data_IF_059522642902
#
_entry.id   IF_059522642902
#
_cell.length_a   1.000
_cell.length_b   1.000
_cell.length_c   1.000
_cell.angle_alpha   90.00
_cell.angle_beta   90.00
_cell.angle_gamma   90.00
#
_symmetry.space_group_name_H-M   'P 1'
#
loop_
_entity.id
_entity.type
_entity.pdbx_description
1 polymer ?
#
# COMPACT_ATOMS: atom_id res chain seq x y z
N UNK A 1 33.75 -41.66 26.13
CA UNK A 1 33.10 -40.36 25.37
C UNK A 1 31.48 -39.87 25.44
N UNK A 2 31.97 -38.54 25.93
CA UNK A 2 32.46 -37.72 26.57
C UNK A 2 32.99 -36.89 24.87
N UNK A 3 32.69 -35.45 24.56
CA UNK A 3 32.97 -34.65 25.23
C UNK A 3 31.82 -33.75 24.70
N UNK A 4 30.69 -32.84 25.53
CA UNK A 4 30.30 -31.76 25.65
C UNK A 4 30.38 -30.56 24.14
N UNK A 5 30.08 -29.13 24.33
CA UNK A 5 29.50 -27.98 24.99
C UNK A 5 28.27 -27.23 24.16
N UNK A 6 27.43 -26.30 24.78
CA UNK A 6 26.80 -25.01 24.88
C UNK A 6 26.90 -24.36 23.37
N UNK A 7 25.87 -23.58 23.15
CA UNK A 7 25.43 -23.03 24.16
C UNK A 7 23.52 -22.33 23.40
N UNK A 8 23.15 -21.84 24.43
CA UNK A 8 21.67 -21.51 24.30
C UNK A 8 21.49 -19.67 24.75
N UNK A 9 20.33 -19.53 24.35
CA UNK A 9 19.67 -18.74 24.98
C UNK A 9 18.43 -18.34 24.60
N UNK A 10 17.60 -17.87 25.77
CA UNK A 10 16.27 -17.65 26.08
C UNK A 10 15.55 -16.89 26.73
N UNK A 11 14.20 -16.43 26.85
CA UNK A 11 14.10 -15.26 28.04
C UNK A 11 13.49 -14.25 27.02
N UNK A 12 12.09 -13.47 27.07
CA UNK A 12 11.29 -13.81 27.65
C UNK A 12 9.70 -13.55 27.01
N UNK A 13 8.62 -14.55 27.28
CA UNK A 13 7.10 -13.69 27.32
C UNK A 13 7.45 -12.97 28.70
N UNK A 14 6.41 -11.85 28.84
CA UNK A 14 6.02 -11.03 29.89
C UNK A 14 4.04 -10.36 29.59
N UNK A 15 3.36 -10.88 30.37
CA UNK A 15 2.13 -10.24 30.52
C UNK A 15 1.47 -10.59 31.60
N UNK A 16 1.21 -9.80 32.33
CA UNK A 16 0.13 -9.58 33.22
C UNK A 16 -0.41 -8.08 34.41
N UNK A 17 -1.84 -8.43 34.57
CA UNK A 17 -2.76 -7.32 34.93
C UNK A 17 -2.15 -6.70 36.48
N UNK A 18 -2.82 -5.49 36.52
CA UNK A 18 -3.08 -4.39 37.93
C UNK A 18 -3.36 -3.23 37.44
N UNK A 19 -4.65 -3.03 38.67
CA UNK A 19 -5.25 -1.97 38.74
C UNK A 19 -4.96 -0.69 39.83
N UNK A 20 -5.28 0.54 39.61
CA UNK A 20 -5.96 1.81 40.01
C UNK A 20 -5.48 2.02 41.79
N UNK A 21 -5.05 3.42 41.76
CA UNK A 21 -4.80 4.32 43.44
C UNK A 21 -5.29 5.31 42.65
N UNK A 22 -6.44 6.48 43.50
CA UNK A 22 -6.50 7.18 43.64
C UNK A 22 -6.40 8.63 44.99
N UNK A 23 -5.81 9.16 45.68
CA UNK A 23 -5.27 10.05 46.45
C UNK A 23 -4.69 11.45 45.99
N UNK A 24 -5.82 12.13 46.21
CA UNK A 24 -6.02 13.50 47.59
C UNK A 24 -4.78 14.22 47.85
N UNK A 25 -4.76 15.15 48.09
CA UNK A 25 -3.80 15.92 48.31
C UNK A 25 -4.37 16.90 49.99
N UNK A 26 -3.85 17.52 50.74
CA UNK A 26 -4.14 18.88 50.96
C UNK A 26 -2.62 20.01 50.82
N UNK A 27 -3.03 21.25 51.37
CA UNK A 27 -2.51 22.29 50.84
C UNK A 27 -1.82 23.24 52.26
N UNK A 28 -1.07 24.34 51.56
CA UNK A 28 0.04 25.40 52.22
C UNK A 28 0.98 25.43 51.62
N UNK A 29 1.00 26.85 51.00
CA UNK A 29 1.61 28.42 51.05
C UNK A 29 2.64 28.49 51.94
N UNK A 30 3.76 29.00 51.43
CA UNK A 30 4.12 30.56 50.94
C UNK A 30 5.24 30.71 50.26
N UNK A 31 5.25 31.47 48.98
CA UNK A 31 5.06 32.60 48.48
C UNK A 31 5.69 32.85 47.22
N UNK A 32 6.29 34.10 46.20
CA UNK A 32 6.59 34.40 45.23
C UNK A 32 7.17 36.06 45.35
N UNK A 33 7.52 36.34 44.44
CA UNK A 33 7.81 36.32 43.24
C UNK A 33 8.75 36.54 42.20
N UNK A 34 9.14 36.29 41.02
CA UNK A 34 9.81 36.76 39.65
C UNK A 34 10.11 35.33 38.99
N UNK A 35 10.05 36.12 37.91
CA UNK A 35 10.33 35.81 36.27
C UNK A 35 11.02 34.00 36.15
N UNK A 36 10.15 33.29 35.58
CA UNK A 36 10.24 31.93 34.85
C UNK A 36 8.72 31.64 33.76
N UNK A 37 8.41 32.18 33.10
CA UNK A 37 7.76 31.94 31.71
C UNK A 37 7.14 30.69 32.17
N UNK A 38 5.41 30.64 32.27
CA UNK A 38 5.26 29.11 31.94
C UNK A 38 4.98 28.70 30.36
N UNK A 39 5.89 27.39 30.33
CA UNK A 39 6.08 27.06 28.76
C UNK A 39 4.67 26.57 28.40
N UNK A 40 3.29 27.65 27.95
CA UNK A 40 2.64 26.99 27.50
C UNK A 40 2.46 26.51 26.11
N UNK A 41 1.88 25.27 26.21
CA UNK A 41 1.74 24.59 24.80
C UNK A 41 1.50 25.31 23.47
N UNK A 42 2.92 25.92 22.68
CA UNK A 42 2.94 25.92 21.46
C UNK A 42 3.39 25.07 20.59
N UNK A 43 3.10 24.30 19.72
CA UNK A 43 2.01 24.88 18.62
C UNK A 43 1.21 23.11 18.49
N UNK A 44 -0.01 23.41 18.90
CA UNK A 44 -0.86 22.88 17.72
C UNK A 44 -1.11 23.61 16.57
N UNK A 45 -0.27 23.84 15.51
CA UNK A 45 -0.39 23.80 14.00
C UNK A 45 -1.61 23.42 13.92
N UNK A 46 -2.64 24.56 14.10
CA UNK A 46 -4.36 24.36 12.79
C UNK A 46 -3.68 24.37 11.57
N UNK A 47 -3.86 22.78 11.09
CA UNK A 47 -4.28 22.61 9.68
C UNK A 47 -5.32 23.53 9.05
N UNK A 48 -5.94 24.18 8.96
CA UNK A 48 -7.05 24.86 8.63
C UNK A 48 -6.65 25.75 7.56
N UNK A 49 -7.24 25.54 6.10
CA UNK A 49 -6.72 26.18 5.43
C UNK A 49 -5.28 26.46 4.87
N UNK A 50 -5.25 25.02 4.50
CA UNK A 50 -3.92 25.01 3.85
C UNK A 50 -3.54 25.42 2.51
N UNK A 51 -2.22 26.44 1.76
CA UNK A 51 -2.67 27.21 0.43
C UNK A 51 -3.06 26.47 -0.87
N UNK A 52 -3.24 26.57 -1.60
CA UNK A 52 -3.71 25.85 -2.51
C UNK A 52 -1.92 25.35 -3.56
N UNK A 53 -1.51 25.71 -3.55
CA UNK A 53 -0.12 25.26 -3.75
C UNK A 53 0.39 24.30 -3.35
N UNK A 54 0.12 24.11 -2.21
CA UNK A 54 0.56 22.89 -1.51
C UNK A 54 -0.57 21.58 -1.61
N UNK A 55 -1.46 21.92 -1.31
CA UNK A 55 -2.14 20.57 -1.84
C UNK A 55 -2.30 20.36 -3.33
N UNK A 56 -1.76 21.35 -4.10
CA UNK A 56 -1.52 20.89 -5.75
C UNK A 56 0.10 19.80 -5.27
N UNK A 57 0.61 20.28 -4.84
CA UNK A 57 1.86 19.25 -4.31
C UNK A 57 1.80 18.11 -3.81
N UNK A 58 0.94 18.20 -3.15
CA UNK A 58 0.69 16.55 -2.53
C UNK A 58 0.05 16.16 -2.98
N UNK A 59 -1.03 16.07 -4.02
CA UNK A 59 -1.65 15.50 -5.29
C UNK A 59 -0.72 15.24 -6.23
N UNK A 60 -0.01 15.70 -6.88
CA UNK A 60 1.32 15.56 -7.70
C UNK A 60 2.51 14.51 -7.06
N UNK A 61 2.81 14.58 -6.00
CA UNK A 61 3.71 13.28 -5.17
C UNK A 61 2.91 12.17 -5.06
N UNK A 62 1.67 12.14 -4.92
CA UNK A 62 1.10 10.90 -4.04
C UNK A 62 0.88 10.31 -6.03
N UNK A 63 -0.11 10.98 -6.88
CA UNK A 63 0.32 10.64 -8.30
C UNK A 63 1.41 9.86 -9.33
N UNK A 64 2.54 10.86 -8.89
CA UNK A 64 4.22 10.37 -9.18
C UNK A 64 4.59 8.80 -8.84
N UNK A 65 3.98 8.60 -6.72
CA UNK A 65 4.37 7.35 -6.28
C UNK A 65 3.63 6.72 -6.55
N UNK A 66 2.12 6.55 -7.00
CA UNK A 66 0.88 5.77 -7.45
C UNK A 66 1.36 4.86 -8.33
N UNK A 67 2.02 6.17 -9.51
CA UNK A 67 2.51 5.63 -11.07
C UNK A 67 3.56 4.94 -11.18
N UNK A 68 4.61 5.02 -10.29
CA UNK A 68 5.59 3.73 -10.45
C UNK A 68 5.61 3.12 -9.42
N UNK A 69 4.74 2.75 -8.61
CA UNK A 69 4.18 1.97 -7.83
C UNK A 69 3.56 0.63 -8.52
N UNK A 70 2.76 1.42 -9.81
CA UNK A 70 1.94 0.23 -10.62
C UNK A 70 3.02 0.14 -11.78
N UNK A 71 4.20 0.94 -11.79
CA UNK A 71 5.31 0.47 -13.16
C UNK A 71 6.17 -0.68 -12.23
N UNK A 72 6.79 -1.11 -11.11
CA UNK A 72 6.90 -1.45 -10.37
C UNK A 72 6.04 -3.03 -10.88
N UNK A 73 4.61 -2.70 -9.78
CA UNK A 73 3.98 -4.02 -10.16
C UNK A 73 4.12 -4.91 -11.73
N UNK A 74 3.45 -3.78 -12.49
CA UNK A 74 3.66 -4.53 -13.95
C UNK A 74 5.22 -4.80 -14.45
N UNK A 75 6.08 -4.38 -14.09
CA UNK A 75 7.66 -5.21 -14.48
C UNK A 75 7.41 -6.53 -13.78
N UNK A 76 7.34 -6.61 -12.61
CA UNK A 76 7.11 -7.61 -11.71
C UNK A 76 6.53 -8.88 -12.23
N UNK A 77 4.79 -8.53 -12.20
CA UNK A 77 4.23 -9.26 -12.98
C UNK A 77 4.45 -9.72 -14.49
N UNK A 78 4.84 -9.16 -15.32
CA UNK A 78 5.49 -9.63 -16.08
C UNK A 78 6.56 -10.48 -16.83
N UNK A 79 7.59 -10.50 -15.65
CA UNK A 79 8.54 -11.40 -15.36
C UNK A 79 7.86 -12.70 -14.48
N UNK A 80 7.33 -12.96 -13.55
CA UNK A 80 6.24 -13.97 -13.06
C UNK A 80 5.56 -14.83 -13.91
N UNK A 81 4.51 -14.20 -14.88
CA UNK A 81 3.68 -14.31 -15.59
C UNK A 81 4.45 -14.69 -16.76
N UNK A 82 5.07 -14.20 -17.68
CA UNK A 82 5.37 -14.43 -19.15
C UNK A 82 6.39 -16.29 -18.80
N UNK A 83 7.34 -16.39 -17.95
CA UNK A 83 8.48 -17.37 -17.73
C UNK A 83 9.11 -17.79 -19.52
N UNK A 84 8.72 -16.35 -20.41
CA UNK A 84 8.94 -16.21 -21.82
C UNK A 84 10.17 -16.88 -22.53
N UNK A 85 11.40 -16.02 -21.46
CA UNK A 85 12.72 -16.09 -22.39
C UNK A 85 12.76 -17.97 -22.17
N UNK A 86 12.34 -18.63 -20.95
CA UNK A 86 12.91 -19.80 -20.84
C UNK A 86 12.31 -21.05 -21.46
N UNK A 87 10.71 -20.73 -21.73
CA UNK A 87 10.03 -21.30 -22.48
C UNK A 87 10.78 -21.28 -24.41
N UNK A 88 10.78 -19.91 -24.69
CA UNK A 88 11.48 -19.61 -25.97
C UNK A 88 13.06 -21.02 -25.87
N UNK A 89 13.86 -20.31 -25.34
CA UNK A 89 15.64 -21.19 -25.11
C UNK A 89 14.87 -22.33 -24.81
N UNK A 90 13.99 -23.10 -24.16
CA UNK A 90 13.94 -24.72 -24.45
C UNK A 90 13.11 -25.35 -25.14
N UNK A 91 12.57 -23.84 -26.22
CA UNK A 91 11.12 -24.27 -27.42
C UNK A 91 10.45 -24.83 -27.05
N UNK A 92 9.83 -24.54 -25.94
CA UNK A 92 8.35 -24.57 -25.79
C UNK A 92 7.43 -23.34 -25.88
N UNK A 93 7.90 -22.24 -26.50
CA UNK A 93 6.91 -21.22 -27.47
C UNK A 93 8.28 -21.04 -28.50
N UNK A 94 7.62 -20.70 -29.88
CA UNK A 94 8.10 -20.68 -31.32
C UNK A 94 8.74 -19.26 -31.22
N UNK A 95 8.44 -18.36 -30.43
CA UNK A 95 8.41 -16.77 -30.43
C UNK A 95 8.74 -16.61 -28.75
N UNK A 96 9.28 -15.72 -28.30
CA UNK A 96 9.59 -14.82 -27.74
C UNK A 96 8.32 -14.14 -27.33
N UNK A 97 7.72 -14.21 -26.03
CA UNK A 97 6.08 -12.85 -25.72
C UNK A 97 6.55 -12.31 -24.46
N UNK A 98 7.51 -11.72 -24.92
CA UNK A 98 7.57 -10.58 -23.29
C UNK A 98 6.86 -9.57 -23.77
N UNK A 99 5.98 -9.32 -22.90
CA UNK A 99 5.15 -7.84 -23.11
C UNK A 99 5.76 -6.89 -22.29
N UNK A 100 6.64 -5.94 -21.97
CA UNK A 100 7.31 -5.18 -21.19
C UNK A 100 6.96 -3.74 -21.51
N UNK A 101 6.25 -3.12 -20.65
CA UNK A 101 6.34 -1.58 -20.44
C UNK A 101 6.67 -0.64 -19.60
N UNK A 102 7.91 0.03 -19.73
CA UNK A 102 8.50 0.82 -18.55
C UNK A 102 8.55 2.22 -18.98
N UNK A 103 7.65 3.21 -18.03
CA UNK A 103 7.49 4.26 -18.00
C UNK A 103 8.09 4.83 -16.94
N UNK A 104 9.47 5.56 -16.71
CA UNK A 104 10.22 6.29 -16.12
C UNK A 104 10.19 8.04 -15.70
N UNK A 105 10.33 8.21 -14.70
CA UNK A 105 10.29 9.78 -14.78
C UNK A 105 12.09 10.46 -15.36
N UNK A 106 11.94 11.45 -16.08
CA UNK A 106 13.28 11.75 -16.35
C UNK A 106 13.79 12.81 -15.56
N UNK A 107 12.99 13.73 -14.37
CA UNK A 107 13.08 14.51 -13.07
C UNK A 107 11.90 14.14 -12.07
N UNK A 108 11.86 13.70 -11.35
CA UNK A 108 11.07 13.87 -9.79
C UNK A 108 10.61 14.72 -9.62
N UNK A 109 9.43 14.75 -8.48
CA UNK A 109 9.35 15.96 -7.88
C UNK A 109 9.93 15.65 -6.37
N UNK A 110 10.29 16.84 -5.55
CA UNK A 110 10.42 16.16 -4.51
C UNK A 110 9.36 16.13 -3.13
N UNK A 111 9.46 15.20 -2.28
CA UNK A 111 8.34 15.47 -1.72
C UNK A 111 8.36 16.00 -0.72
N UNK A 112 6.76 16.57 -0.52
CA UNK A 112 6.38 17.89 0.24
C UNK A 112 7.03 17.96 1.38
N UNK A 113 7.55 19.09 1.93
CA UNK A 113 8.46 19.21 3.21
C UNK A 113 7.59 19.22 4.21
N UNK A 114 6.52 19.24 4.08
CA UNK A 114 5.43 19.55 5.41
C UNK A 114 4.60 17.89 5.75
N UNK A 115 5.65 16.86 4.59
CA UNK A 115 4.75 15.48 5.21
C UNK A 115 5.55 14.70 6.67
N UNK A 116 4.78 13.90 7.04
CA UNK A 116 5.19 13.68 8.19
C UNK A 116 6.19 12.60 8.18
N UNK A 117 7.35 12.45 8.86
CA UNK A 117 8.49 11.22 9.13
C UNK A 117 8.72 10.46 10.26
N UNK A 118 9.11 9.35 9.86
CA UNK A 118 9.68 8.76 8.56
C UNK A 118 9.50 8.93 7.37
N UNK A 119 7.98 8.72 7.24
CA UNK A 119 7.35 8.20 5.96
C UNK A 119 7.55 9.14 4.88
N UNK A 120 7.79 10.34 5.01
CA UNK A 120 8.34 11.33 3.85
C UNK A 120 9.97 10.63 3.37
N UNK A 121 10.76 10.83 3.98
CA UNK A 121 11.70 10.91 3.63
C UNK A 121 12.24 9.03 2.78
N UNK A 122 11.61 7.89 3.53
CA UNK A 122 10.94 6.70 2.71
C UNK A 122 10.23 6.59 1.54
N UNK A 123 9.60 7.58 1.80
CA UNK A 123 8.30 7.09 0.51
C UNK A 123 9.54 7.70 -0.63
N UNK A 124 10.19 9.25 -0.27
CA UNK A 124 11.56 9.62 -1.06
C UNK A 124 12.30 9.07 -1.89
N UNK A 125 12.90 8.16 -0.32
CA UNK A 125 14.04 6.56 -1.15
C UNK A 125 13.08 5.89 -2.11
N UNK A 126 12.00 5.67 -1.94
CA UNK A 126 11.08 4.21 -2.61
C UNK A 126 10.79 4.58 -4.20
N UNK A 127 10.26 6.21 -4.14
CA UNK A 127 10.00 6.77 -5.04
C UNK A 127 11.17 6.65 -6.03
N UNK A 128 12.46 7.16 -5.78
CA UNK A 128 12.99 6.99 -6.51
C UNK A 128 14.21 6.29 -6.96
N UNK A 129 13.80 4.75 -5.84
CA UNK A 129 14.24 3.64 -5.88
C UNK A 129 13.72 2.63 -7.42
N UNK A 130 11.79 3.04 -7.41
CA UNK A 130 11.02 2.70 -8.10
C UNK A 130 11.72 3.16 -9.67
N UNK A 131 11.86 4.39 -9.73
CA UNK A 131 12.05 5.18 -11.22
C UNK A 131 13.53 4.40 -11.70
N UNK A 132 14.38 4.08 -10.87
CA UNK A 132 15.52 3.41 -11.22
C UNK A 132 15.70 2.22 -11.86
N UNK A 133 14.99 1.06 -10.94
CA UNK A 133 14.32 -0.09 -11.39
C UNK A 133 13.84 -0.24 -12.52
N UNK A 134 12.59 0.79 -12.35
CA UNK A 134 11.67 0.46 -14.02
C UNK A 134 12.52 1.12 -15.08
N UNK A 135 13.65 1.89 -14.85
CA UNK A 135 14.49 2.24 -15.98
C UNK A 135 15.58 1.21 -16.50
N UNK A 136 15.85 0.66 -15.18
CA UNK A 136 16.81 -0.53 -15.54
C UNK A 136 16.55 -1.72 -16.80
N UNK A 137 15.08 -1.87 -15.81
CA UNK A 137 14.48 -3.15 -16.50
C UNK A 137 14.24 -2.58 -17.68
N UNK A 138 13.88 -1.59 -18.43
CA UNK A 138 13.72 -1.18 -19.17
C UNK A 138 14.75 -1.27 -20.75
N UNK A 139 16.29 -0.94 -20.15
CA UNK A 139 17.27 -1.09 -20.93
C UNK A 139 17.80 -2.91 -20.79
N UNK A 140 17.65 -3.27 -19.74
CA UNK A 140 17.33 -4.57 -19.43
C UNK A 140 17.19 -5.74 -20.62
N UNK A 141 15.83 -5.43 -20.32
CA UNK A 141 14.55 -5.79 -21.47
C UNK A 141 14.83 -5.40 -23.26
N UNK A 142 15.48 -4.45 -23.22
CA UNK A 142 16.27 -3.87 -24.55
C UNK A 142 16.99 -4.57 -25.05
N UNK A 143 18.29 -4.66 -24.27
CA UNK A 143 19.28 -5.59 -24.36
C UNK A 143 18.84 -7.27 -24.57
N UNK A 144 18.14 -7.92 -23.61
CA UNK A 144 17.70 -9.04 -24.56
C UNK A 144 17.02 -9.09 -25.27
N UNK A 145 16.22 -8.21 -25.76
CA UNK A 145 15.04 -8.21 -27.18
C UNK A 145 16.44 -7.93 -28.52
N UNK A 146 17.70 -6.78 -28.54
CA UNK A 146 18.63 -6.68 -29.02
C UNK A 146 19.24 -8.32 -29.06
N UNK A 147 19.66 -8.74 -28.50
CA UNK A 147 20.68 -9.81 -28.35
C UNK A 147 20.11 -11.42 -28.83
N UNK A 148 18.72 -11.23 -28.76
CA UNK A 148 17.70 -12.56 -29.24
C UNK A 148 17.51 -11.99 -30.95
N UNK A 149 17.25 -10.88 -31.25
CA UNK A 149 17.19 -10.45 -32.59
C UNK A 149 18.31 -10.88 -33.06
N UNK A 150 19.81 -10.06 -33.32
CA UNK A 150 21.09 -10.41 -33.26
C UNK A 150 21.60 -11.79 -33.49
N UNK A 151 20.83 -13.38 -33.27
CA UNK A 151 21.11 -13.89 -32.82
C UNK A 151 22.18 -14.43 -32.25
N UNK A 152 22.95 -13.96 -31.31
CA UNK A 152 24.37 -13.18 -30.56
C UNK A 152 24.20 -14.76 -29.76
N UNK A 153 22.94 -15.60 -29.19
CA UNK A 153 22.75 -16.83 -28.60
C UNK A 153 23.42 -17.89 -28.89
N UNK A 154 23.38 -18.03 -30.90
CA UNK A 154 24.15 -19.10 -31.77
C UNK A 154 25.79 -19.42 -30.96
N UNK A 155 26.24 -18.42 -31.12
CA UNK A 155 27.60 -18.47 -30.57
C UNK A 155 28.02 -18.84 -29.22
N UNK A 156 27.23 -18.01 -28.74
CA UNK A 156 27.77 -17.74 -27.28
C UNK A 156 26.78 -18.95 -25.88
N UNK A 157 25.85 -19.61 -26.74
CA UNK A 157 24.79 -20.86 -26.00
C UNK A 157 24.32 -19.54 -25.10
N UNK A 158 23.17 -19.16 -25.00
CA UNK A 158 22.37 -18.81 -24.22
C UNK A 158 22.93 -17.85 -23.18
N UNK A 159 24.35 -17.62 -23.30
CA UNK A 159 25.13 -17.47 -21.89
C UNK A 159 24.94 -15.72 -21.44
N UNK A 160 25.13 -15.05 -22.29
CA UNK A 160 24.43 -13.20 -21.99
C UNK A 160 22.51 -13.65 -21.71
N UNK A 161 22.29 -13.90 -22.40
CA UNK A 161 20.80 -14.24 -22.34
C UNK A 161 19.95 -14.63 -21.16
N UNK A 162 20.97 -15.59 -20.53
CA UNK A 162 20.24 -15.91 -19.53
C UNK A 162 20.95 -14.98 -18.29
N UNK A 163 22.30 -14.65 -18.02
CA UNK A 163 22.99 -13.31 -17.61
C UNK A 163 21.68 -12.20 -17.66
N UNK A 164 20.97 -11.61 -18.32
CA UNK A 164 19.88 -10.74 -18.96
C UNK A 164 18.95 -11.15 -18.59
N UNK A 165 18.67 -12.37 -18.54
CA UNK A 165 17.18 -12.72 -17.45
C UNK A 165 17.05 -13.05 -16.54
N UNK A 166 18.31 -13.13 -15.89
CA UNK A 166 18.22 -13.41 -14.70
C UNK A 166 18.29 -11.99 -13.99
N UNK A 167 18.74 -11.38 -14.36
CA UNK A 167 19.11 -9.69 -13.87
C UNK A 167 17.44 -9.28 -13.73
N UNK A 168 16.51 -9.37 -14.88
CA UNK A 168 15.58 -9.05 -15.07
C UNK A 168 14.61 -9.73 -14.11
N UNK A 169 14.78 -10.96 -13.66
CA UNK A 169 13.96 -11.77 -12.54
C UNK A 169 14.29 -11.05 -11.31
N UNK A 170 15.51 -10.39 -10.88
CA UNK A 170 16.08 -9.63 -10.00
C UNK A 170 15.26 -8.44 -9.09
N UNK A 171 15.16 -7.60 -10.33
CA UNK A 171 14.31 -6.59 -10.62
C UNK A 171 13.41 -6.75 -10.64
N UNK A 172 12.44 -7.65 -11.17
CA UNK A 172 10.81 -7.70 -10.69
C UNK A 172 10.86 -8.16 -9.14
N UNK A 173 11.52 -8.83 -8.74
CA UNK A 173 11.56 -9.48 -7.61
C UNK A 173 11.37 -8.12 -6.37
N UNK A 174 12.91 -7.24 -6.87
CA UNK A 174 12.85 -6.31 -6.32
C UNK A 174 11.63 -5.29 -6.31
N UNK A 175 10.97 -5.15 -7.33
CA UNK A 175 9.89 -4.35 -7.93
C UNK A 175 8.55 -4.62 -6.68
N UNK A 176 8.25 -5.33 -7.09
CA UNK A 176 7.86 -6.41 -5.82
C UNK A 176 7.42 -6.02 -4.14
N UNK A 177 8.92 -6.34 -4.08
CA UNK A 177 8.84 -5.98 -2.39
C UNK A 177 8.98 -4.04 -2.36
N UNK A 178 9.09 -3.40 -2.86
CA UNK A 178 9.39 -2.07 -2.90
C UNK A 178 7.64 -1.89 -3.14
N UNK A 179 6.91 -2.30 -4.35
CA UNK A 179 5.58 -2.45 -4.38
C UNK A 179 4.64 -2.01 -3.37
N UNK A 180 4.96 -3.12 -2.14
CA UNK A 180 4.49 -3.43 -0.89
C UNK A 180 4.80 -2.60 0.33
N UNK A 181 6.25 -2.22 -0.15
CA UNK A 181 6.45 -0.94 0.66
C UNK A 181 6.16 0.63 0.48
N UNK A 182 6.19 0.85 -0.39
CA UNK A 182 5.25 2.14 -1.44
C UNK A 182 3.44 2.36 -0.66
N UNK A 183 3.11 0.80 -0.73
CA UNK A 183 1.93 0.60 -0.16
C UNK A 183 1.74 0.96 1.02
N UNK A 184 2.77 0.54 2.08
CA UNK A 184 2.49 0.73 3.24
C UNK A 184 2.78 2.54 3.45
N UNK A 185 4.09 3.19 3.50
CA UNK A 185 4.44 4.34 3.27
C UNK A 185 3.15 5.43 2.73
N UNK A 186 2.96 5.15 1.60
CA UNK A 186 1.25 5.79 0.81
C UNK A 186 0.30 6.19 1.90
N UNK A 187 -0.02 4.55 2.95
CA UNK A 187 -0.89 4.65 3.59
C UNK A 187 -1.10 5.25 4.41
N UNK A 188 0.44 4.94 5.28
CA UNK A 188 0.38 6.15 6.50
C UNK A 188 0.79 7.62 6.00
N UNK A 189 1.20 8.25 4.73
CA UNK A 189 1.26 9.77 4.85
C UNK A 189 -0.58 9.84 4.44
N UNK A 190 -1.37 9.09 3.91
CA UNK A 190 -2.63 9.23 3.46
C UNK A 190 -3.73 9.39 4.70
N UNK A 191 -3.39 8.31 5.79
CA UNK A 191 -4.17 8.42 7.38
C UNK A 191 -3.70 9.87 7.75
N UNK A 192 -2.42 10.50 7.81
CA UNK A 192 -1.79 11.63 8.11
C UNK A 192 -2.44 12.72 7.77
N UNK A 193 -2.31 12.65 6.38
CA UNK A 193 -3.34 14.00 5.49
C UNK A 193 -4.80 14.23 5.50
N UNK A 194 -5.77 13.14 5.94
CA UNK A 194 -7.01 12.69 5.67
C UNK A 194 -7.35 13.21 7.65
N UNK A 195 -6.36 13.03 8.45
CA UNK A 195 -6.71 13.62 9.65
C UNK A 195 -6.30 14.87 10.07
N UNK A 196 -5.32 15.73 9.18
CA UNK A 196 -5.22 16.95 9.40
C UNK A 196 -6.10 17.61 8.51
N UNK A 197 -6.55 17.02 7.92
CA UNK A 197 -8.05 17.95 6.80
C UNK A 197 -8.98 17.74 7.14
N UNK A 198 -9.32 16.44 7.75
CA UNK A 198 -11.25 16.41 7.84
C UNK A 198 -12.05 17.48 8.38
N UNK A 199 -11.46 18.31 9.68
CA UNK A 199 -12.53 19.38 10.31
C UNK A 199 -12.24 20.55 9.12
N UNK A 200 -11.58 20.24 7.84
CA UNK A 200 -11.55 21.85 6.96
C UNK A 200 -12.66 21.10 5.86
N UNK A 201 -12.92 20.03 5.58
CA UNK A 201 -14.08 19.60 4.70
C UNK A 201 -15.09 20.20 4.88
N UNK A 202 -16.31 20.58 3.51
CA UNK A 202 -17.82 20.87 3.88
C UNK A 202 -18.95 19.89 4.91
N UNK A 203 -17.89 18.45 4.84
CA UNK A 203 -18.87 17.53 5.20
C UNK A 203 -17.86 16.60 5.86
N UNK A 204 -17.65 17.46 7.59
CA UNK A 204 -16.07 16.52 8.35
C UNK A 204 -16.81 15.02 9.22
N UNK A 205 -18.49 15.33 8.98
CA UNK A 205 -18.80 13.91 9.32
C UNK A 205 -19.09 12.99 8.49
N UNK A 206 -19.46 13.29 7.01
CA UNK A 206 -19.08 12.53 5.79
C UNK A 206 -17.67 11.80 5.78
N UNK A 207 -16.73 12.65 5.80
CA UNK A 207 -15.32 11.93 5.96
C UNK A 207 -15.17 11.39 7.23
N UNK A 208 -15.70 11.36 8.38
CA UNK A 208 -15.76 10.56 9.76
C UNK A 208 -16.38 8.97 9.21
N UNK A 209 -17.23 9.16 8.37
CA UNK A 209 -17.97 7.63 8.23
C UNK A 209 -17.57 7.03 7.32
N UNK A 210 -16.67 7.38 6.24
CA UNK A 210 -15.60 7.08 5.07
C UNK A 210 -14.26 6.21 5.76
N UNK A 211 -13.99 7.42 6.89
CA UNK A 211 -12.52 6.62 7.52
C UNK A 211 -13.24 5.96 8.42
N UNK A 212 -13.89 5.39 8.81
CA UNK A 212 -14.52 4.38 9.84
C UNK A 212 -14.64 3.30 9.61
N UNK A 213 -15.18 3.17 8.15
CA UNK A 213 -16.04 2.23 7.26
C UNK A 213 -14.61 1.40 6.35
N UNK A 214 -13.26 2.76 6.16
CA UNK A 214 -12.16 2.32 5.57
C UNK A 214 -11.37 1.47 6.66
N UNK A 215 -11.11 1.88 8.24
CA UNK A 215 -10.68 1.06 9.13
C UNK A 215 -10.76 -0.40 9.01
N UNK A 216 -12.48 -0.35 8.99
CA UNK A 216 -13.22 -2.11 8.94
C UNK A 216 -12.03 -3.07 7.74
N UNK A 217 -12.24 -2.07 6.46
CA UNK A 217 -11.55 -2.33 5.34
C UNK A 217 -9.80 -2.76 6.03
N UNK A 218 -9.50 -2.06 5.91
CA UNK A 218 -8.29 -2.19 6.89
C UNK A 218 -7.52 -3.51 7.15
N UNK A 219 -8.34 -3.69 8.22
CA UNK A 219 -8.84 -4.79 9.28
C UNK A 219 -8.58 -6.40 8.16
N UNK A 220 -9.16 -6.19 7.28
CA UNK A 220 -9.00 -7.20 5.76
C UNK A 220 -7.75 -6.98 5.42
N UNK A 221 -7.28 -6.11 5.25
CA UNK A 221 -5.99 -5.56 4.26
C UNK A 221 -5.00 -6.14 4.84
N UNK A 222 -5.08 -5.70 6.49
CA UNK A 222 -3.88 -6.64 7.58
C UNK A 222 -3.83 -7.93 7.46
N UNK A 223 -5.41 -8.85 7.13
CA UNK A 223 -4.86 -10.40 7.38
C UNK A 223 -4.85 -10.90 6.00
N UNK A 224 -4.92 -10.14 5.30
CA UNK A 224 -4.75 -10.17 3.52
C UNK A 224 -2.67 -10.42 3.12
N UNK A 225 -2.22 -9.19 4.14
CA UNK A 225 -0.74 -9.01 4.13
C UNK A 225 -0.38 -10.46 4.73
N UNK A 226 -1.18 -11.62 5.25
CA UNK A 226 -0.15 -12.56 6.04
C UNK A 226 -0.04 -13.41 5.06
N UNK A 227 -0.82 -13.63 3.51
CA UNK A 227 -0.61 -14.34 2.66
C UNK A 227 -0.91 -15.56 2.74
N UNK A 228 -0.16 -16.33 2.32
CA UNK A 228 -1.07 -18.30 2.24
C UNK A 228 -0.81 -18.38 3.51
N UNK A 229 -0.86 -17.47 4.71
CA UNK A 229 -0.70 -17.75 6.32
C UNK A 229 -1.63 -16.71 7.30
N UNK A 230 -2.27 -16.17 5.76
CA UNK A 230 -4.19 -15.43 6.37
C UNK A 230 -5.02 -16.59 7.12
N UNK A 231 -5.60 -16.30 7.85
CA UNK A 231 -6.49 -17.14 8.21
C UNK A 231 -8.19 -17.22 7.45
N UNK A 232 -8.68 -18.46 6.80
CA UNK A 232 -9.93 -17.90 6.00
C UNK A 232 -11.29 -17.55 6.63
N UNK A 233 -11.40 -18.31 7.68
CA UNK A 233 -12.76 -18.18 8.64
C UNK A 233 -12.35 -16.53 8.86
N UNK A 234 -11.57 -15.42 9.98
CA UNK A 234 -10.79 -14.27 9.65
C UNK A 234 -11.19 -13.64 8.76
N UNK A 235 -11.23 -13.79 7.72
CA UNK A 235 -10.96 -13.14 6.27
C UNK A 235 -12.72 -13.27 5.98
N UNK A 236 -13.25 -14.44 5.65
CA UNK A 236 -15.04 -14.55 5.39
C UNK A 236 -15.60 -13.85 6.72
N UNK A 237 -15.37 -14.07 8.19
CA UNK A 237 -16.25 -12.68 9.37
C UNK A 237 -15.75 -11.07 8.60
N UNK A 238 -14.70 -10.80 8.24
CA UNK A 238 -14.43 -9.07 7.58
C UNK A 238 -14.82 -8.96 6.34
N UNK A 239 -14.94 -10.07 5.54
CA UNK A 239 -15.84 -9.68 4.25
C UNK A 239 -17.47 -9.30 4.45
N UNK A 240 -17.69 -10.65 5.45
CA UNK A 240 -19.16 -10.52 5.81
C UNK A 240 -19.60 -8.98 6.44
N UNK A 241 -18.93 -8.35 7.09
CA UNK A 241 -19.04 -7.18 8.17
C UNK A 241 -18.70 -6.17 7.33
N UNK A 242 -17.56 -6.00 5.99
CA UNK A 242 -17.77 -5.06 5.23
C UNK A 242 -18.96 -4.81 4.19
N UNK A 243 -19.50 -6.22 4.00
CA UNK A 243 -20.34 -6.64 2.86
C UNK A 243 -21.46 -5.66 3.36
N UNK A 244 -22.07 -6.02 4.73
CA UNK A 244 -23.37 -5.81 5.91
C UNK A 244 -23.19 -3.70 6.39
N UNK A 245 -22.17 -3.76 5.85
CA UNK A 245 -21.60 -2.03 6.18
C UNK A 245 -22.47 -1.21 4.63
N UNK A 246 -21.35 -2.22 3.81
CA UNK A 246 -21.60 -1.59 2.11
C UNK A 246 -23.67 -1.46 1.96
N UNK A 247 -23.62 -2.51 2.51
CA UNK A 247 -25.51 -2.54 2.16
C UNK A 247 -26.44 -1.48 3.10
N UNK A 248 -25.50 -1.21 4.64
CA UNK A 248 -26.18 -0.50 5.62
C UNK A 248 -26.32 1.02 4.72
N UNK A 249 -24.75 1.29 4.47
CA UNK A 249 -24.86 2.89 3.65
C UNK A 249 -25.30 3.17 2.73
N UNK A 250 -25.93 2.22 1.70
CA UNK A 250 -27.02 2.15 0.51
C UNK A 250 -27.89 2.61 1.39
N UNK A 251 -28.91 2.05 1.76
CA UNK A 251 -29.97 1.95 2.72
C UNK A 251 -29.86 3.41 3.23
N UNK A 252 -29.39 3.62 4.36
CA UNK A 252 -29.56 4.66 5.31
C UNK A 252 -28.55 5.77 5.42
N UNK A 253 -27.02 5.96 4.29
CA UNK A 253 -26.77 7.03 4.33
C UNK A 253 -26.94 7.92 3.54
N UNK A 254 -27.70 9.23 3.87
CA UNK A 254 -28.46 10.31 3.08
C UNK A 254 -27.31 10.87 2.00
N UNK A 255 -26.13 11.55 2.38
CA UNK A 255 -25.03 11.51 1.55
C UNK A 255 -24.44 10.36 0.12
N UNK A 256 -25.25 9.25 0.62
CA UNK A 256 -24.64 8.41 -0.69
C UNK A 256 -26.05 8.31 -1.75
N UNK A 257 -27.24 8.74 -1.12
CA UNK A 257 -28.34 8.66 -2.01
C UNK A 257 -28.79 10.17 -2.44
N UNK A 258 -28.73 10.93 -1.67
CA UNK A 258 -29.48 12.23 -2.03
C UNK A 258 -28.61 13.54 -3.25
N UNK A 259 -28.07 12.87 -4.33
CA UNK A 259 -26.86 13.29 -5.22
C UNK A 259 -25.85 13.39 -4.45
N UNK A 260 -25.36 12.03 -4.68
CA UNK A 260 -24.07 11.80 -4.50
C UNK A 260 -22.62 12.37 -5.41
N UNK A 261 -21.39 13.19 -4.14
CA UNK A 261 -20.14 13.17 -4.62
C UNK A 261 -19.93 12.07 -5.83
N UNK A 262 -18.85 12.90 -6.19
CA UNK A 262 -18.36 11.56 -7.53
C UNK A 262 -17.32 11.15 -6.83
N UNK A 263 -16.68 10.76 -5.68
CA UNK A 263 -15.50 10.45 -4.86
C UNK A 263 -15.92 9.86 -3.77
N UNK A 264 -17.48 10.04 -3.32
CA UNK A 264 -17.97 9.64 -2.25
C UNK A 264 -18.81 8.00 -2.94
N UNK A 265 -19.29 8.45 -4.43
CA UNK A 265 -19.86 7.51 -4.85
C UNK A 265 -18.64 6.51 -5.14
N UNK A 266 -18.11 6.77 -5.92
CA UNK A 266 -16.83 6.11 -6.56
C UNK A 266 -16.01 5.71 -4.78
N UNK A 267 -16.14 5.54 -3.89
CA UNK A 267 -15.78 5.04 -2.80
C UNK A 267 -16.25 4.03 -2.20
N UNK A 268 -18.18 4.17 -1.69
CA UNK A 268 -18.71 2.91 -1.74
C UNK A 268 -19.63 1.93 -2.65
N UNK A 269 -19.46 2.46 -3.92
CA UNK A 269 -20.37 1.27 -5.08
C UNK A 269 -18.98 0.76 -5.66
N UNK A 270 -17.85 1.56 -6.38
CA UNK A 270 -17.15 0.65 -6.80
C UNK A 270 -16.04 0.14 -6.29
N UNK A 271 -15.32 1.18 -4.96
CA UNK A 271 -13.86 0.38 -4.33
C UNK A 271 -14.97 0.04 -3.24
N UNK A 272 -14.90 0.28 -2.72
CA UNK A 272 -15.83 -0.91 -1.15
C UNK A 272 -16.91 -2.02 -1.68
N UNK A 273 -18.03 -1.69 -2.18
CA UNK A 273 -18.28 -2.75 -2.27
C UNK A 273 -17.57 -3.91 -3.48
N UNK A 274 -18.05 -3.17 -5.31
CA UNK A 274 -17.47 -3.65 -6.21
C UNK A 274 -16.11 -4.61 -5.84
N UNK A 275 -15.23 -3.44 -6.10
CA UNK A 275 -14.00 -4.42 -6.05
C UNK A 275 -13.37 -4.72 -4.38
N UNK A 276 -13.83 -4.60 -3.55
CA UNK A 276 -13.58 -5.08 -1.99
C UNK A 276 -14.47 -6.24 -1.80
N UNK A 277 -15.78 -5.91 -1.78
CA UNK A 277 -16.65 -7.07 -1.03
C UNK A 277 -17.17 -8.32 -1.87
N UNK A 278 -17.42 -7.57 -2.87
CA UNK A 278 -18.22 -8.56 -4.04
C UNK A 278 -17.26 -9.32 -4.63
N UNK A 279 -15.75 -8.70 -5.05
CA UNK A 279 -14.70 -9.43 -5.12
C UNK A 279 -14.43 -10.35 -4.38
N UNK A 280 -14.16 -10.31 -3.37
CA UNK A 280 -13.77 -11.09 -2.30
C UNK A 280 -14.71 -12.16 -1.82
N UNK A 281 -15.95 -11.64 -1.90
CA UNK A 281 -17.54 -13.35 -1.42
C UNK A 281 -16.92 -13.97 -2.95
N UNK A 282 -16.50 -13.60 -4.02
CA UNK A 282 -16.33 -14.38 -5.38
C UNK A 282 -15.27 -15.38 -5.22
N UNK A 283 -13.94 -14.86 -4.50
CA UNK A 283 -12.94 -15.74 -4.27
C UNK A 283 -13.68 -16.67 -3.32
N UNK A 284 -13.80 -16.32 -2.56
CA UNK A 284 -13.95 -17.11 -1.13
C UNK A 284 -15.16 -18.78 -2.16
N UNK A 285 -16.21 -18.23 -2.36
CA UNK A 285 -16.79 -19.13 -2.87
C UNK A 285 -16.06 -19.88 -4.14
N UNK A 286 -15.14 -19.19 -5.01
CA UNK A 286 -14.51 -20.20 -5.68
C UNK A 286 -13.34 -20.79 -5.68
N UNK A 287 -12.66 -20.55 -4.26
CA UNK A 287 -11.64 -20.67 -4.18
C UNK A 287 -11.77 -22.53 -3.29
N UNK A 288 -12.64 -22.90 -2.97
CA UNK A 288 -13.54 -24.24 -2.41
C UNK A 288 -12.63 -25.19 -1.51
N UNK A 289 -11.32 -24.48 -1.64
CA UNK A 289 -10.11 -25.64 -1.23
C UNK A 289 -9.54 -25.09 -0.64
N UNK A 290 -8.55 -25.71 0.04
CA UNK A 290 -6.94 -25.00 0.73
C UNK A 290 -5.97 -24.42 -0.11
N UNK A 291 -6.11 -25.50 -1.24
CA UNK A 291 -5.11 -25.11 -2.30
C UNK A 291 -5.48 -24.03 -3.02
N UNK A 292 -6.98 -23.74 -3.78
CA UNK A 292 -7.57 -22.39 -4.53
C UNK A 292 -7.63 -21.28 -3.74
N UNK A 293 -7.22 -21.28 -2.40
CA UNK A 293 -7.27 -20.44 -1.01
C UNK A 293 -5.52 -19.44 -1.46
N UNK A 294 -4.60 -20.59 -1.76
CA UNK A 294 -3.32 -20.64 -1.61
C UNK A 294 -2.87 -19.47 -3.06
N UNK A 295 -3.64 -20.13 -4.05
CA UNK A 295 -3.40 -19.55 -5.43
C UNK A 295 -3.70 -18.32 -5.50
N UNK A 296 -4.41 -17.53 -4.66
CA UNK A 296 -4.90 -16.30 -4.63
C UNK A 296 -3.84 -15.47 -3.46
N UNK A 297 -3.68 -16.07 -2.36
CA UNK A 297 -2.72 -15.30 -1.58
C UNK A 297 -1.51 -15.43 -1.67
N UNK A 298 -0.83 -16.47 -2.71
CA UNK A 298 0.47 -16.11 -2.91
C UNK A 298 1.26 -14.96 -2.99
N UNK A 299 2.27 -14.93 -2.62
CA UNK A 299 3.10 -13.41 -2.49
C UNK A 299 3.66 -13.15 -3.85
N UNK A 300 2.94 -12.87 -4.86
CA UNK A 300 2.97 -12.42 -6.08
C UNK A 300 2.53 -11.28 -6.72
N UNK A 301 3.18 -10.76 -7.65
CA UNK A 301 1.82 -9.50 -8.04
C UNK A 301 0.41 -9.70 -8.69
N UNK A 302 -0.16 -9.10 -8.67
CA UNK A 302 -1.44 -8.84 -8.81
C UNK A 302 -2.29 -10.75 -8.31
N UNK A 303 -1.75 -10.90 -7.56
CA UNK A 303 -2.85 -12.10 -6.87
C UNK A 303 -3.77 -11.46 -5.98
N UNK A 304 -4.83 -12.24 -5.91
CA UNK A 304 -6.29 -11.89 -5.44
C UNK A 304 -5.78 -10.63 -4.15
N UNK A 305 -5.07 -10.96 -2.86
CA UNK A 305 -4.89 -10.63 -2.25
C UNK A 305 -4.36 -9.25 -2.19
N UNK A 306 -3.20 -9.28 -3.26
CA UNK A 306 -2.46 -8.16 -3.77
C UNK A 306 -3.41 -6.90 -4.24
N UNK A 307 -4.15 -7.71 -5.15
CA UNK A 307 -5.21 -6.65 -6.30
C UNK A 307 -6.46 -6.05 -5.10
N UNK A 308 -7.05 -6.51 -3.94
CA UNK A 308 -7.90 -6.46 -3.04
C UNK A 308 -7.56 -5.16 -2.17
N UNK A 309 -6.05 -5.65 -1.90
CA UNK A 309 -5.19 -4.65 -0.69
C UNK A 309 -5.34 -3.58 -1.58
N UNK A 310 -4.83 -3.70 -2.62
CA UNK A 310 -4.29 -2.04 -3.48
C UNK A 310 -5.46 -1.17 -3.64
N UNK A 311 -6.99 -1.33 -3.41
CA UNK A 311 -8.33 -1.13 -3.55
C UNK A 311 -8.84 -0.38 -2.35
N UNK A 312 -7.94 -1.57 -1.22
CA UNK A 312 -8.00 -0.42 0.67
C UNK A 312 -7.11 0.24 0.55
N UNK A 313 -5.73 0.00 0.72
CA UNK A 313 -4.51 0.72 0.91
C UNK A 313 -4.34 2.03 0.11
N UNK A 314 -4.67 2.07 -1.02
CA UNK A 314 -4.67 2.88 -2.30
C UNK A 314 -5.94 3.78 -2.29
N UNK A 315 -6.94 3.30 -3.24
CA UNK A 315 -8.09 3.62 -4.02
C UNK A 315 -8.81 4.22 -2.92
N UNK A 316 -9.28 3.58 -1.85
CA UNK A 316 -9.86 4.20 -0.55
C UNK A 316 -9.53 5.63 -0.26
N UNK A 317 -8.57 5.81 0.81
CA UNK A 317 -7.87 7.01 1.40
C UNK A 317 -7.72 7.50 -0.18
N UNK A 318 -7.14 7.63 -1.36
CA UNK A 318 -7.67 8.32 -2.43
C UNK A 318 -8.55 8.96 -2.43
N UNK A 319 -9.49 7.93 -2.61
CA UNK A 319 -11.07 9.05 -2.83
C UNK A 319 -12.04 9.94 -1.33
N UNK A 320 -11.20 9.22 -0.42
CA UNK A 320 -11.27 10.26 1.04
C UNK A 320 -10.77 11.31 1.12
N UNK A 321 -9.41 11.33 0.26
CA UNK A 321 -8.40 12.55 -0.07
C UNK A 321 -9.40 13.66 -1.06
N UNK A 322 -9.77 12.93 -2.53
CA UNK A 322 -10.35 14.07 -3.06
C UNK A 322 -11.84 14.20 -2.69
N UNK A 323 -12.57 13.07 -1.91
CA UNK A 323 -13.55 14.34 -1.27
C UNK A 323 -13.36 15.55 -0.53
N UNK A 324 -12.56 15.81 0.29
CA UNK A 324 -12.14 16.94 1.26
C UNK A 324 -11.07 17.73 -0.12
N UNK A 325 -11.02 17.40 -1.02
CA UNK A 325 -10.91 18.53 -2.13
C UNK A 325 -11.71 19.15 -3.24
N UNK A 326 -13.01 17.87 -3.50
CA UNK A 326 -14.08 18.74 -3.90
C UNK A 326 -15.38 19.57 -3.69
N UNK A 327 -15.42 18.95 -2.14
CA UNK A 327 -16.46 19.87 -1.02
C UNK A 327 -15.83 21.11 -0.24
N UNK A 328 -15.44 21.86 -1.54
CA UNK A 328 -14.99 23.46 -1.26
C UNK A 328 -15.67 24.33 -2.61
#
# INVERSE_FOLDING_TARGET
MELTLTAARAIATIGWWGAVALVLGPAGAQAGPRDAPIVLAQSVTSITTRAPNLLRQDTQYLDVAKRLRSQCENAAWTLWKSNSYDRWRNRKSSMMTMHYMSSSYPKLPEPPQDWPEPARSELGAAVNKANDLVKEAGTTFKSLADYINAKDYEDDKFKKGDELNARLLEIGETCHRLFSEMTGLYTTIAERLIEARKSGAAHPETVGTMVSDWKVARGLSQELALHEKADPAKVDALVKEISTLVDERKANFAPLKDNPDSALKGFYERTYNDQVAVKMRRFLRDAKSPKGFKDGAEDRPRSTFWSIRGEIDVAMPDAILRYIQSAK
#
